data_IF_895895012646
#
_entry.id   IF_895895012646
#
_cell.length_a   1.000
_cell.length_b   1.000
_cell.length_c   1.000
_cell.angle_alpha   90.00
_cell.angle_beta   90.00
_cell.angle_gamma   90.00
#
_symmetry.space_group_name_H-M   'P 1'
#
loop_
_entity.id
_entity.type
_entity.pdbx_description
1 polymer ?
#
# COMPACT_ATOMS: atom_id res chain seq x y z
N UNK A 1 -23.58 -23.05 17.66
CA UNK A 1 -22.39 -22.37 17.85
C UNK A 1 -21.62 -22.14 16.42
N UNK A 2 -21.79 -21.49 15.72
CA UNK A 2 -21.50 -21.51 14.33
C UNK A 2 -19.60 -21.43 14.61
N UNK A 3 -18.90 -22.17 14.23
CA UNK A 3 -17.26 -22.17 14.08
C UNK A 3 -17.16 -21.39 12.91
N UNK A 4 -16.52 -20.30 13.39
CA UNK A 4 -16.09 -18.77 12.56
C UNK A 4 -14.80 -19.73 12.15
N UNK A 5 -14.62 -20.15 10.61
CA UNK A 5 -13.24 -20.67 10.19
C UNK A 5 -12.41 -19.78 10.23
N UNK A 6 -11.15 -20.21 10.63
CA UNK A 6 -9.92 -19.39 10.65
C UNK A 6 -10.06 -19.12 8.99
N UNK A 7 -10.66 -18.73 8.36
CA UNK A 7 -9.77 -18.84 6.82
C UNK A 7 -8.16 -17.92 6.91
N UNK A 8 -7.77 -19.32 6.26
CA UNK A 8 -6.43 -18.84 6.02
C UNK A 8 -6.48 -18.00 4.76
N UNK A 9 -6.15 -16.79 5.01
CA UNK A 9 -6.00 -15.90 4.31
C UNK A 9 -5.08 -15.93 3.03
N UNK A 10 -5.00 -16.86 2.52
CA UNK A 10 -4.22 -16.79 1.02
C UNK A 10 -4.23 -15.08 0.49
N UNK A 11 -3.12 -14.74 0.15
CA UNK A 11 -2.77 -13.24 -0.13
C UNK A 11 -3.00 -14.16 -2.16
N UNK A 12 -3.61 -13.00 -2.45
CA UNK A 12 -4.51 -13.66 -4.02
C UNK A 12 -4.71 -11.98 -4.64
N UNK A 13 -4.56 -11.92 -6.04
CA UNK A 13 -4.86 -10.98 -6.94
C UNK A 13 -6.48 -10.80 -6.25
N UNK A 14 -6.93 -9.72 -6.25
CA UNK A 14 -8.36 -9.40 -6.46
C UNK A 14 -8.61 -9.59 -7.43
N UNK A 15 -9.68 -10.04 -7.59
CA UNK A 15 -10.78 -10.16 -8.93
C UNK A 15 -11.56 -8.80 -8.86
N UNK A 16 -11.58 -8.43 -9.90
CA UNK A 16 -12.24 -6.97 -10.35
C UNK A 16 -13.59 -6.65 -9.40
N UNK A 17 -14.71 -7.54 -9.15
CA UNK A 17 -15.91 -7.55 -8.37
C UNK A 17 -15.41 -7.30 -6.79
N UNK A 18 -14.28 -8.29 -6.24
CA UNK A 18 -13.76 -8.06 -5.03
C UNK A 18 -13.09 -6.98 -4.94
N UNK A 19 -12.19 -6.62 -5.97
CA UNK A 19 -11.49 -4.94 -5.93
C UNK A 19 -12.34 -3.61 -5.69
N UNK A 20 -13.78 -4.23 -6.33
CA UNK A 20 -14.90 -2.51 -6.60
C UNK A 20 -15.22 -2.67 -5.75
N UNK A 21 -15.59 -3.89 -5.08
CA UNK A 21 -16.49 -3.91 -3.28
C UNK A 21 -15.35 -3.16 -2.49
N UNK A 22 -13.95 -3.49 -1.98
CA UNK A 22 -13.29 -2.90 -1.54
C UNK A 22 -13.03 -1.34 -1.66
N UNK A 23 -12.98 -1.36 -2.96
CA UNK A 23 -12.53 0.05 -2.94
C UNK A 23 -14.03 0.71 -2.84
N UNK A 24 -15.04 0.38 -3.18
CA UNK A 24 -16.67 1.01 -2.85
C UNK A 24 -16.51 1.24 -1.32
N UNK A 25 -16.19 0.02 -0.24
CA UNK A 25 -16.10 0.12 1.36
C UNK A 25 -15.04 1.22 1.58
N UNK A 26 -13.73 1.32 1.05
CA UNK A 26 -13.10 2.59 1.59
C UNK A 26 -13.73 3.73 0.97
N UNK A 27 -14.13 4.21 0.18
CA UNK A 27 -15.05 5.24 -0.37
C UNK A 27 -16.26 5.35 0.45
N UNK A 28 -16.60 4.49 1.19
CA UNK A 28 -18.03 4.50 2.19
C UNK A 28 -18.14 5.13 3.72
N UNK A 29 -16.35 5.11 3.87
CA UNK A 29 -16.37 5.28 5.23
C UNK A 29 -16.44 6.68 5.78
N UNK A 30 -17.26 6.95 7.04
CA UNK A 30 -17.05 8.09 6.92
C UNK A 30 -15.94 8.68 8.52
N UNK A 31 -15.45 9.91 8.73
CA UNK A 31 -14.73 10.14 9.57
C UNK A 31 -14.11 9.48 10.58
N UNK A 32 -15.37 8.90 11.22
CA UNK A 32 -14.84 7.94 12.62
C UNK A 32 -14.29 6.93 12.45
N UNK A 33 -15.01 6.02 11.16
CA UNK A 33 -14.46 4.75 10.79
C UNK A 33 -13.16 5.01 10.03
N UNK A 34 -13.03 5.44 9.12
CA UNK A 34 -12.09 6.17 8.47
C UNK A 34 -10.62 6.14 9.93
N UNK A 35 -11.02 7.17 10.72
CA UNK A 35 -10.09 7.41 11.68
C UNK A 35 -9.52 5.70 12.71
N UNK A 36 -10.57 5.58 13.10
CA UNK A 36 -10.42 4.05 13.76
C UNK A 36 -9.52 3.09 12.62
N UNK A 37 -9.63 2.99 11.42
CA UNK A 37 -8.82 1.93 10.30
C UNK A 37 -7.32 2.35 10.44
N UNK A 38 -7.42 3.93 10.58
CA UNK A 38 -5.92 4.45 10.38
C UNK A 38 -5.22 4.02 11.88
N UNK A 39 -5.92 4.86 13.06
CA UNK A 39 -5.47 3.89 14.48
C UNK A 39 -5.28 2.83 14.71
N UNK A 40 -5.64 2.05 13.95
CA UNK A 40 -5.51 0.48 14.14
C UNK A 40 -4.60 0.07 13.22
N UNK A 41 -4.04 1.00 11.82
CA UNK A 41 -3.06 0.45 11.04
C UNK A 41 -1.56 1.20 11.74
N UNK A 42 -1.87 2.18 12.49
CA UNK A 42 -0.67 2.24 13.58
C UNK A 42 -0.27 1.93 14.21
N UNK A 43 -1.23 1.30 15.20
CA UNK A 43 -1.05 0.99 16.67
C UNK A 43 -0.41 -0.25 16.11
N UNK A 44 -0.67 -1.07 14.97
CA UNK A 44 -0.76 -2.68 14.72
C UNK A 44 1.12 -2.50 14.28
N UNK A 45 1.62 -1.28 12.94
CA UNK A 45 2.39 -1.48 12.48
C UNK A 45 3.15 0.20 12.53
N UNK A 46 3.55 0.27 13.25
CA UNK A 46 3.71 1.50 13.63
C UNK A 46 4.86 2.73 12.43
N UNK A 47 6.04 1.46 12.55
CA UNK A 47 7.12 2.44 12.12
C UNK A 47 7.03 2.13 10.48
N UNK A 48 6.05 1.33 9.60
CA UNK A 48 4.98 1.25 8.27
C UNK A 48 4.44 2.56 8.01
N UNK A 49 3.22 2.59 9.06
CA UNK A 49 2.36 3.92 9.46
C UNK A 49 2.98 5.24 9.00
N UNK A 50 4.17 5.49 9.65
CA UNK A 50 4.84 6.66 10.05
C UNK A 50 5.49 6.63 8.53
N UNK A 51 6.33 5.92 8.16
CA UNK A 51 6.55 5.92 6.38
C UNK A 51 5.95 6.10 5.51
N UNK A 52 4.88 5.72 5.29
CA UNK A 52 3.49 5.71 4.00
C UNK A 52 2.62 7.15 4.35
N UNK A 53 2.34 7.38 6.08
CA UNK A 53 1.14 8.24 6.18
C UNK A 53 2.34 9.32 6.53
N UNK A 54 3.57 9.81 6.91
CA UNK A 54 4.40 10.93 7.05
C UNK A 54 5.52 11.18 6.33
N UNK A 55 6.66 10.40 5.88
CA UNK A 55 7.89 10.09 5.42
C UNK A 55 7.61 10.60 3.68
N UNK A 56 6.61 9.29 3.31
CA UNK A 56 6.39 9.74 1.75
C UNK A 56 6.22 10.97 1.42
N UNK A 57 4.81 11.54 2.17
CA UNK A 57 3.96 12.77 1.91
C UNK A 57 4.79 13.79 2.04
N UNK A 58 5.96 13.80 2.98
CA UNK A 58 6.61 14.70 3.25
C UNK A 58 7.64 15.61 1.77
N UNK A 59 8.27 14.07 1.88
CA UNK A 59 9.14 14.23 -0.27
C UNK A 59 8.28 14.89 -0.71
N UNK A 60 6.98 14.33 -1.21
CA UNK A 60 6.08 14.97 -2.32
C UNK A 60 5.65 15.93 -2.34
N UNK A 61 5.30 16.76 -0.98
CA UNK A 61 5.07 18.21 -0.99
C UNK A 61 5.97 19.21 -1.03
N UNK A 62 7.31 18.61 -1.26
CA UNK A 62 8.07 19.57 -2.09
C UNK A 62 8.02 19.99 -3.24
N UNK A 63 7.76 18.99 -3.97
CA UNK A 63 7.34 18.85 -5.30
C UNK A 63 5.72 19.39 -6.16
N UNK A 64 4.79 19.07 -5.34
CA UNK A 64 3.86 19.71 -5.57
C UNK A 64 2.50 18.87 -4.46
N UNK A 65 1.96 19.60 -3.71
CA UNK A 65 1.54 19.58 -2.59
C UNK A 65 -0.52 18.71 -2.66
N UNK A 66 -0.81 19.24 -3.85
CA UNK A 66 -2.00 18.86 -3.88
C UNK A 66 -2.12 16.95 -4.61
N UNK A 67 -0.72 16.50 -5.35
CA UNK A 67 -0.39 15.75 -5.73
C UNK A 67 0.64 15.02 -3.83
N UNK A 68 0.55 15.44 -3.29
CA UNK A 68 0.73 15.14 -1.34
C UNK A 68 -0.67 14.37 -1.16
N UNK A 69 -1.29 15.11 -1.06
CA UNK A 69 -2.71 14.98 -0.61
C UNK A 69 -3.90 13.97 -1.18
N UNK A 70 -3.39 13.86 -2.47
CA UNK A 70 -4.21 12.84 -3.23
C UNK A 70 -3.21 11.05 -2.95
N UNK A 71 -2.20 11.31 -2.61
CA UNK A 71 -0.82 10.27 -1.97
C UNK A 71 -1.85 9.83 -0.76
N UNK A 72 -1.60 10.60 0.19
CA UNK A 72 -1.95 10.57 1.28
C UNK A 72 -3.63 9.74 1.72
N UNK A 73 -5.09 9.80 0.77
CA UNK A 73 -6.06 9.55 0.22
C UNK A 73 -6.10 8.37 -0.49
N UNK A 74 -4.72 8.24 -1.22
CA UNK A 74 -4.70 6.93 -2.10
C UNK A 74 -4.23 5.71 -0.75
N UNK A 75 -3.11 6.37 -0.19
CA UNK A 75 -2.84 5.30 0.88
C UNK A 75 -3.58 5.06 2.15
N UNK A 76 -5.00 5.86 2.47
CA UNK A 76 -5.75 5.48 2.90
C UNK A 76 -6.78 4.23 2.24
N UNK A 77 -6.76 4.75 0.41
CA UNK A 77 -7.82 3.27 0.06
C UNK A 77 -7.03 2.38 0.13
N UNK A 78 -5.70 1.98 0.14
CA UNK A 78 -5.01 1.22 0.28
C UNK A 78 -5.02 0.05 1.33
N UNK A 79 -5.06 0.78 2.15
CA UNK A 79 -5.03 0.43 3.90
C UNK A 79 -6.44 -0.55 4.56
N UNK A 80 -7.32 0.18 3.71
CA UNK A 80 -8.53 0.09 3.64
C UNK A 80 -9.40 -1.20 3.05
N UNK A 81 -8.58 -1.48 1.81
CA UNK A 81 -8.68 -2.31 0.73
C UNK A 81 -8.16 -3.76 1.48
N UNK A 82 -7.23 -3.43 1.85
CA UNK A 82 -6.24 -4.64 2.19
C UNK A 82 -7.30 -4.71 3.55
N UNK A 83 -7.25 -4.39 4.63
CA UNK A 83 -8.44 -4.95 5.66
C UNK A 83 -9.49 -5.43 5.70
N UNK A 84 -10.50 -4.66 4.65
CA UNK A 84 -11.66 -5.16 3.65
C UNK A 84 -11.43 -6.91 3.13
N UNK A 85 -10.43 -6.97 2.79
CA UNK A 85 -10.46 -7.91 1.74
C UNK A 85 -9.02 -9.32 2.40
N UNK A 86 -8.41 -9.10 3.32
CA UNK A 86 -7.58 -9.60 3.83
C UNK A 86 -7.93 -9.69 5.31
N UNK A 87 -8.56 -8.99 5.80
CA UNK A 87 -9.30 -9.06 7.69
C UNK A 87 -7.47 -8.02 7.74
N UNK A 88 -7.58 -7.31 9.15
CA UNK A 88 -7.08 -6.97 9.70
C UNK A 88 -5.47 -6.86 9.86
N UNK A 89 -4.90 -5.82 9.83
CA UNK A 89 -3.43 -5.82 9.11
C UNK A 89 -2.49 -6.50 10.16
N UNK A 90 -1.98 -7.05 9.59
CA UNK A 90 -1.09 -8.18 10.38
C UNK A 90 -0.15 -7.41 11.81
N UNK A 91 0.00 -8.04 12.71
CA UNK A 91 0.63 -6.93 13.85
C UNK A 91 2.28 -7.45 13.49
N UNK A 92 2.85 -5.86 13.64
CA UNK A 92 4.26 -6.26 14.07
C UNK A 92 4.94 -6.95 14.97
N UNK A 93 4.39 -7.85 15.66
CA UNK A 93 4.97 -8.69 17.14
C UNK A 93 4.83 -9.66 16.15
N UNK A 94 4.15 -10.24 15.49
CA UNK A 94 3.64 -11.69 14.89
C UNK A 94 5.04 -11.83 13.63
N UNK A 95 5.05 -10.42 13.06
CA UNK A 95 5.84 -10.45 11.41
C UNK A 95 7.21 -9.89 12.27
N UNK A 96 7.69 -9.47 13.34
CA UNK A 96 9.25 -8.77 13.53
C UNK A 96 9.79 -7.89 12.88
N UNK A 97 10.35 -6.67 13.82
CA UNK A 97 10.92 -5.87 13.27
C UNK A 97 11.49 -6.03 12.31
N UNK A 98 12.46 -6.66 11.74
CA UNK A 98 13.38 -6.78 10.61
C UNK A 98 12.97 -7.14 9.24
N UNK A 99 11.58 -8.00 9.43
CA UNK A 99 10.62 -7.72 8.17
C UNK A 99 10.34 -6.19 7.91
N UNK A 100 10.54 -5.33 8.46
CA UNK A 100 10.10 -4.14 7.75
C UNK A 100 11.56 -3.29 7.49
N UNK A 101 12.79 -3.32 8.11
CA UNK A 101 14.28 -3.34 7.86
C UNK A 101 14.74 -3.80 6.99
N UNK A 102 14.53 -4.96 6.16
CA UNK A 102 14.97 -5.57 5.13
C UNK A 102 14.34 -5.17 3.91
N UNK A 103 12.95 -5.05 3.74
CA UNK A 103 11.97 -4.35 3.37
C UNK A 103 12.15 -2.77 2.95
N UNK A 104 12.56 -1.88 3.94
CA UNK A 104 12.95 -0.79 3.64
C UNK A 104 14.26 -0.59 3.24
N UNK A 105 15.57 -1.60 2.99
CA UNK A 105 16.32 -1.66 1.70
C UNK A 105 16.15 -1.65 0.67
N UNK A 106 15.11 -2.55 0.13
CA UNK A 106 14.50 -2.43 -0.93
C UNK A 106 13.99 -0.89 -1.31
N UNK A 107 13.34 -0.83 -0.63
CA UNK A 107 12.49 0.16 -0.51
C UNK A 107 13.04 1.50 -0.96
N UNK A 108 14.62 1.94 -0.47
CA UNK A 108 15.43 2.90 -0.83
C UNK A 108 15.84 2.94 -1.77
N UNK A 109 16.61 1.89 -2.84
CA UNK A 109 16.93 1.62 -3.86
C UNK A 109 15.60 1.73 -4.67
N UNK A 110 14.39 1.45 -4.39
CA UNK A 110 13.28 2.15 -5.97
C UNK A 110 13.20 3.30 -5.75
N UNK A 111 13.13 4.03 -4.44
CA UNK A 111 12.73 5.52 -4.68
C UNK A 111 14.07 6.27 -5.08
N UNK A 112 15.53 5.62 -4.65
CA UNK A 112 16.77 6.36 -5.36
C UNK A 112 16.80 6.44 -6.68
N UNK A 113 15.94 5.43 -7.22
CA UNK A 113 15.89 5.50 -8.74
C UNK A 113 14.72 6.29 -9.82
N UNK A 114 13.70 6.32 -8.91
CA UNK A 114 12.60 6.70 -9.15
C UNK A 114 12.88 8.38 -9.36
N UNK A 115 13.78 8.94 -8.36
CA UNK A 115 13.94 10.26 -8.38
C UNK A 115 15.33 11.06 -9.31
N UNK A 116 15.78 9.81 -9.92
CA UNK A 116 16.80 10.10 -11.07
C UNK A 116 15.69 10.27 -12.18
N UNK A 117 16.44 10.95 -12.75
CA UNK A 117 15.74 12.15 -14.05
C UNK A 117 15.38 10.92 -14.67
N UNK A 118 14.76 10.72 -15.63
CA UNK A 118 13.83 9.80 -16.50
C UNK A 118 15.19 9.92 -17.73
N UNK A 119 15.93 8.83 -18.21
CA UNK A 119 16.55 8.55 -19.63
C UNK A 119 15.01 8.77 -20.56
N UNK A 120 14.93 8.83 -21.71
CA UNK A 120 14.12 9.04 -22.46
C UNK A 120 13.92 7.74 -23.20
N UNK A 121 14.48 6.91 -23.45
CA UNK A 121 14.28 5.51 -23.77
C UNK A 121 13.83 4.31 -22.94
N UNK A 122 13.41 4.18 -21.53
CA UNK A 122 13.12 2.87 -21.21
C UNK A 122 11.51 2.75 -20.98
N UNK A 123 10.71 2.04 -21.23
CA UNK A 123 9.69 1.56 -21.33
C UNK A 123 9.93 1.15 -19.57
N UNK A 124 8.61 1.87 -18.66
CA UNK A 124 8.38 1.52 -17.24
C UNK A 124 7.99 0.44 -16.62
N UNK A 125 8.59 -0.56 -17.38
CA UNK A 125 8.03 -2.07 -17.00
C UNK A 125 8.73 -2.39 -15.40
N UNK A 126 9.06 -1.44 -14.54
CA UNK A 126 9.06 -1.94 -13.23
C UNK A 126 8.19 -1.90 -12.71
N UNK A 127 6.56 -1.98 -13.29
CA UNK A 127 5.07 -2.50 -12.69
C UNK A 127 4.83 -3.74 -12.93
N UNK A 128 5.84 -4.20 -14.38
CA UNK A 128 4.84 -5.78 -14.73
C UNK A 128 5.09 -7.11 -14.51
N UNK A 129 5.43 -7.07 -13.32
CA UNK A 129 5.80 -8.75 -12.11
C UNK A 129 5.06 -8.53 -11.05
N UNK A 130 3.82 -8.28 -10.79
CA UNK A 130 3.39 -7.66 -9.10
C UNK A 130 1.67 -8.08 -9.02
N UNK A 131 1.89 -8.70 -7.96
CA UNK A 131 0.43 -8.86 -7.58
C UNK A 131 -0.50 -7.73 -7.41
N UNK A 132 -1.64 -7.55 -6.85
CA UNK A 132 -2.81 -6.49 -7.10
C UNK A 132 -2.43 -5.93 -8.49
N UNK A 133 -2.03 -6.31 -9.50
CA UNK A 133 -1.82 -5.46 -10.33
C UNK A 133 -3.51 -4.76 -11.19
N UNK A 134 -4.74 -4.91 -10.30
CA UNK A 134 -5.95 -4.14 -10.79
C UNK A 134 -5.99 -3.35 -9.85
N UNK A 135 -5.53 -3.23 -8.73
CA UNK A 135 -5.49 -1.77 -7.26
C UNK A 135 -4.44 -0.96 -8.03
N UNK A 136 -3.45 -1.58 -8.89
CA UNK A 136 -2.15 -0.57 -8.73
C UNK A 136 -2.92 0.33 -9.98
N UNK A 137 -3.59 -0.25 -11.21
CA UNK A 137 -3.57 0.09 -12.35
C UNK A 137 -4.72 1.02 -11.71
N UNK A 138 -5.67 0.29 -11.12
CA UNK A 138 -6.60 1.73 -10.43
C UNK A 138 -6.69 3.05 -9.76
N UNK A 139 -5.16 2.66 -8.65
CA UNK A 139 -4.67 3.64 -7.93
C UNK A 139 -3.89 4.85 -8.90
N UNK A 140 -3.07 4.45 -9.75
CA UNK A 140 -2.47 5.20 -11.12
C UNK A 140 -3.21 5.73 -11.83
N UNK A 141 -3.96 5.23 -12.43
CA UNK A 141 -5.32 5.75 -13.54
C UNK A 141 -6.39 7.05 -12.60
N UNK A 142 -6.51 7.04 -11.42
CA UNK A 142 -6.76 8.18 -10.06
C UNK A 142 -5.53 9.04 -10.30
N UNK A 143 -4.59 8.67 -9.67
CA UNK A 143 -3.24 9.50 -10.44
C UNK A 143 -3.28 10.80 -11.02
N UNK A 144 -3.21 9.87 -12.78
CA UNK A 144 -3.22 10.72 -13.85
C UNK A 144 -4.55 11.63 -14.17
N UNK A 145 -5.68 11.37 -13.24
CA UNK A 145 -6.47 12.50 -13.66
C UNK A 145 -6.52 13.42 -12.87
N UNK A 146 -5.32 13.36 -12.12
CA UNK A 146 -5.37 14.64 -10.72
C UNK A 146 -4.17 15.68 -12.02
N UNK A 147 -5.38 16.48 -12.43
CA UNK A 147 -4.38 17.77 -12.79
C UNK A 147 -2.95 18.03 -11.98
N UNK A 148 -1.91 17.94 -12.60
CA UNK A 148 -0.20 18.39 -12.15
C UNK A 148 0.38 18.79 -13.21
N UNK A 149 1.25 19.28 -12.18
CA UNK A 149 2.25 20.47 -13.30
C UNK A 149 3.56 19.55 -13.85
N UNK A 150 4.27 18.85 -12.54
CA UNK A 150 5.36 18.26 -12.27
C UNK A 150 5.05 16.84 -12.37
N UNK A 151 5.11 16.58 -13.60
CA UNK A 151 5.88 15.12 -14.26
C UNK A 151 6.72 14.32 -13.31
N UNK A 152 7.37 15.03 -12.78
CA UNK A 152 8.58 14.29 -11.48
C UNK A 152 7.20 13.72 -10.29
N UNK A 153 6.70 15.04 -10.12
CA UNK A 153 5.64 14.53 -8.79
C UNK A 153 4.77 13.45 -8.75
N UNK A 154 3.98 13.70 -10.22
CA UNK A 154 3.07 12.13 -10.64
C UNK A 154 3.97 10.59 -10.97
N UNK A 155 5.58 10.77 -11.45
CA UNK A 155 5.85 10.11 -11.70
C UNK A 155 6.32 9.58 -10.29
N UNK A 156 6.78 10.08 -8.81
CA UNK A 156 7.18 9.92 -7.59
C UNK A 156 5.82 9.37 -6.97
N UNK A 157 4.87 10.33 -6.96
CA UNK A 157 3.33 9.42 -6.65
C UNK A 157 3.20 7.98 -7.49
N UNK A 158 3.08 7.75 -8.33
CA UNK A 158 2.89 6.50 -8.94
C UNK A 158 4.13 5.35 -8.59
N UNK A 159 5.14 5.48 -7.94
CA UNK A 159 6.46 5.09 -7.55
C UNK A 159 6.00 4.38 -6.13
N UNK A 160 5.55 5.55 -5.48
CA UNK A 160 5.71 5.27 -3.76
C UNK A 160 4.41 4.55 -4.00
N UNK A 161 2.80 4.79 -4.53
CA UNK A 161 2.00 3.88 -4.14
C UNK A 161 1.83 2.35 -4.55
N UNK A 162 2.99 2.49 -5.65
CA UNK A 162 3.13 0.95 -6.30
C UNK A 162 3.82 0.29 -5.09
N UNK A 163 5.02 1.09 -4.68
CA UNK A 163 5.56 0.60 -3.07
C UNK A 163 4.86 0.25 -2.14
N UNK A 164 3.73 1.06 -1.98
CA UNK A 164 2.63 0.71 -0.65
C UNK A 164 1.82 -0.12 -0.73
N UNK A 165 1.65 -0.74 -1.94
CA UNK A 165 0.60 -1.92 -2.36
C UNK A 165 1.87 -3.04 -2.10
N UNK A 166 3.16 -2.93 -2.59
CA UNK A 166 4.10 -4.22 -2.37
C UNK A 166 4.77 -4.17 -1.08
N UNK A 167 4.36 -3.41 -0.34
CA UNK A 167 4.67 -3.45 1.42
C UNK A 167 3.61 -4.00 2.18
N UNK A 168 2.68 -3.59 1.73
CA UNK A 168 1.42 -4.52 2.35
C UNK A 168 1.30 -6.01 1.76
N UNK A 169 1.60 -6.32 0.16
CA UNK A 169 1.28 -7.82 -0.37
C UNK A 169 2.68 -8.53 0.90
N UNK A 170 4.03 -8.29 1.00
CA UNK A 170 4.62 -8.38 1.83
C UNK A 170 4.30 -8.73 3.25
N UNK A 171 3.64 -7.72 3.58
CA UNK A 171 3.24 -7.96 5.64
C UNK A 171 2.62 -8.79 5.23
N UNK A 172 1.63 -8.87 4.49
CA UNK A 172 0.28 -9.87 5.09
C UNK A 172 0.90 -11.47 4.43
N UNK A 173 1.89 -11.56 3.13
CA UNK A 173 2.75 -13.00 3.11
C UNK A 173 3.20 -13.27 4.22
N UNK A 174 4.05 -12.58 4.86
CA UNK A 174 5.04 -12.95 6.09
C UNK A 174 4.07 -13.02 7.03
N UNK A 175 3.16 -12.62 7.29
CA UNK A 175 2.33 -13.08 8.67
C UNK A 175 1.59 -14.24 8.13
N UNK A 176 1.21 -14.77 6.89
CA UNK A 176 1.02 -16.16 6.95
C UNK A 176 1.86 -17.19 6.81
N UNK A 177 3.26 -17.35 6.37
CA UNK A 177 3.93 -17.64 6.53
C UNK A 177 4.65 -18.16 8.11
N UNK A 178 4.37 -17.19 9.09
CA UNK A 178 4.51 -17.85 10.58
C UNK A 178 3.35 -18.21 11.31
N UNK A 179 2.18 -18.13 10.50
CA UNK A 179 0.88 -19.10 11.23
C UNK A 179 1.10 -20.08 10.72
N UNK A 180 1.42 -20.73 9.73
CA UNK A 180 2.18 -22.29 9.44
C UNK A 180 2.98 -23.03 9.81
N UNK A 181 4.17 -22.16 10.59
CA UNK A 181 5.30 -22.51 11.12
C UNK A 181 5.03 -22.53 12.67
N UNK A 182 4.02 -22.12 12.86
CA UNK A 182 3.33 -22.22 14.29
C UNK A 182 2.77 -23.69 14.86
N UNK A 183 2.27 -24.39 13.97
CA UNK A 183 1.33 -25.19 13.67
C UNK A 183 1.84 -26.58 14.24
N UNK A 184 3.45 -26.64 13.78
CA UNK A 184 4.23 -27.75 13.77
C UNK A 184 5.08 -27.84 15.18
#
# INVERSE_FOLDING_TARGET
MISRFEQTIIMQELSDPQLFAALQYARSQDEQAGRAILEGFQTRQPAFAQTILSVFPSVMVDLDQTMAHLFMDLCFDVIAVYEQAFGKVPDHRLVGNHWFEKRAERLDREMKMAMKPAKPNHPDHAFDQERQTGLVRFLHATIDQQPCRSTDAVRLAKTMIFTTVQLFDALYDAANSRQNTSVH
#
